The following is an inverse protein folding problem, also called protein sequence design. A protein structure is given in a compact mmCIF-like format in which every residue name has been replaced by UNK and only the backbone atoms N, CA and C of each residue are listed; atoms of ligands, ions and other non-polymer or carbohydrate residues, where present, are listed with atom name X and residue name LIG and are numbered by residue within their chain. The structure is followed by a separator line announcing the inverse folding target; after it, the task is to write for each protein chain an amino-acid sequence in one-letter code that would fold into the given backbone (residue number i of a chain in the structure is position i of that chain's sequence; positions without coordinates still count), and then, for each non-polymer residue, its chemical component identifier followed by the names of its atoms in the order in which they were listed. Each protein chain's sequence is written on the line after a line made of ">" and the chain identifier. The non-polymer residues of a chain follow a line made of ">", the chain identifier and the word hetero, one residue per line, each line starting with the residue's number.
data_IF_891863816047
#
_entry.id   IF_891863816047
#
_cell.length_a   1.000
_cell.length_b   1.000
_cell.length_c   1.000
_cell.angle_alpha   90.00
_cell.angle_beta   90.00
_cell.angle_gamma   90.00
#
_symmetry.space_group_name_H-M   'P 1'
#
loop_
_entity.id
_entity.type
_entity.pdbx_description
1 polymer ?
#
# COMPACT_ATOMS: atom_id res chain seq x y z
N UNK A 1 0.44 -27.45 -28.76
CA UNK A 1 -1.33 -26.25 -28.70
C UNK A 1 -0.36 -24.81 -28.38
N UNK A 2 -1.10 -23.93 -28.68
CA UNK A 2 -0.35 -22.48 -28.65
C UNK A 2 -1.44 -21.85 -27.12
N UNK A 3 -0.65 -22.08 -26.57
CA UNK A 3 -1.22 -21.15 -24.59
C UNK A 3 -2.23 -20.00 -24.91
N UNK A 4 -0.77 -19.06 -25.61
CA UNK A 4 -1.24 -17.97 -26.01
C UNK A 4 -0.84 -17.55 -26.98
N UNK A 5 -0.91 -16.08 -27.75
CA UNK A 5 -0.51 -15.31 -28.69
C UNK A 5 -1.12 -14.00 -29.16
N UNK A 6 0.06 -13.07 -28.71
CA UNK A 6 -0.52 -11.91 -28.88
C UNK A 6 0.70 -10.57 -28.88
N UNK A 7 0.38 -9.73 -28.98
CA UNK A 7 1.73 -8.67 -28.86
C UNK A 7 1.85 -8.18 -27.26
N UNK A 8 3.81 -8.45 -27.50
CA UNK A 8 4.54 -8.61 -26.36
C UNK A 8 3.97 -7.55 -25.13
N UNK A 9 3.42 -6.04 -25.13
CA UNK A 9 2.82 -5.68 -24.40
C UNK A 9 1.70 -6.08 -23.70
N UNK A 10 1.17 -6.46 -23.96
CA UNK A 10 -0.38 -7.40 -23.75
C UNK A 10 -0.08 -8.14 -22.87
N UNK A 11 1.20 -9.70 -23.34
CA UNK A 11 1.67 -10.23 -22.55
C UNK A 11 2.09 -9.92 -21.11
N UNK A 12 3.31 -9.04 -21.27
CA UNK A 12 3.91 -8.85 -20.32
C UNK A 12 3.15 -7.69 -19.30
N UNK A 13 2.66 -6.86 -19.55
CA UNK A 13 1.42 -6.10 -18.57
C UNK A 13 0.66 -7.24 -17.89
N UNK A 14 0.33 -8.39 -18.15
CA UNK A 14 -0.83 -9.29 -17.63
C UNK A 14 0.34 -10.26 -16.64
N UNK A 15 1.37 -10.25 -17.11
CA UNK A 15 2.43 -11.27 -15.87
C UNK A 15 2.35 -10.47 -14.98
N UNK A 16 3.00 -9.03 -15.60
CA UNK A 16 3.49 -7.70 -14.69
C UNK A 16 2.28 -7.77 -13.59
N UNK A 17 1.29 -8.53 -13.81
CA UNK A 17 -0.36 -7.86 -12.89
C UNK A 17 -0.43 -8.94 -11.79
N UNK A 18 -0.12 -9.96 -11.94
CA UNK A 18 0.51 -11.53 -11.07
C UNK A 18 1.98 -11.29 -10.51
N UNK A 19 3.00 -10.80 -10.81
CA UNK A 19 4.15 -11.39 -10.44
C UNK A 19 5.03 -10.38 -9.18
N UNK A 20 4.46 -9.51 -8.94
CA UNK A 20 4.60 -8.58 -7.95
C UNK A 20 4.77 -9.16 -6.67
N UNK A 21 3.96 -10.39 -6.08
CA UNK A 21 4.41 -11.31 -4.91
C UNK A 21 5.38 -12.33 -5.18
N UNK A 22 6.12 -12.65 -6.33
CA UNK A 22 6.84 -13.90 -6.92
C UNK A 22 8.36 -13.70 -5.96
N UNK A 23 8.62 -13.82 -5.19
CA UNK A 23 10.06 -14.03 -4.45
C UNK A 23 11.48 -14.36 -5.52
N UNK A 24 12.06 -14.14 -5.32
CA UNK A 24 13.15 -14.29 -6.17
C UNK A 24 14.17 -15.72 -5.27
N UNK A 25 13.84 -15.86 -4.11
CA UNK A 25 14.42 -17.19 -3.74
C UNK A 25 12.84 -17.91 -2.54
N UNK A 26 12.53 -18.69 -2.70
CA UNK A 26 11.70 -19.47 -1.84
C UNK A 26 11.85 -20.98 -1.72
N UNK A 27 11.62 -21.65 -0.25
CA UNK A 27 11.91 -22.57 0.19
C UNK A 27 11.16 -23.82 -0.83
N UNK A 28 10.20 -23.22 -1.35
CA UNK A 28 9.22 -24.09 -2.78
C UNK A 28 9.83 -23.54 -3.93
N UNK A 29 10.29 -24.18 -4.60
CA UNK A 29 10.84 -23.94 -6.20
C UNK A 29 9.51 -23.36 -6.93
N UNK A 30 8.46 -24.30 -6.78
CA UNK A 30 7.34 -23.66 -8.15
C UNK A 30 6.57 -22.55 -7.20
N UNK A 31 6.96 -21.70 -5.86
CA UNK A 31 6.17 -20.78 -5.88
C UNK A 31 6.97 -19.35 -7.01
N UNK A 32 7.75 -19.58 -7.40
CA UNK A 32 8.62 -18.80 -8.41
C UNK A 32 8.17 -18.93 -9.72
N UNK A 33 7.31 -20.11 -9.55
CA UNK A 33 6.57 -19.96 -11.34
C UNK A 33 5.04 -19.62 -10.82
N UNK A 34 4.35 -19.39 -12.52
CA UNK A 34 3.45 -18.22 -12.45
C UNK A 34 2.45 -19.95 -12.77
N UNK A 35 1.48 -20.24 -12.70
CA UNK A 35 0.35 -21.29 -12.73
C UNK A 35 -0.49 -21.00 -14.08
N UNK A 36 -0.76 -21.53 -15.07
CA UNK A 36 -1.00 -21.01 -15.90
C UNK A 36 -2.17 -22.35 -16.44
N UNK A 37 -3.50 -22.02 -16.77
CA UNK A 37 -4.71 -22.52 -16.70
C UNK A 37 -5.54 -21.62 -18.42
N UNK A 38 -5.39 -23.22 -19.04
CA UNK A 38 -6.10 -22.22 -20.01
C UNK A 38 -7.85 -23.26 -20.09
N UNK A 39 -8.72 -22.23 -20.12
CA UNK A 39 -9.93 -23.04 -20.27
C UNK A 39 -10.80 -22.49 -21.90
N UNK A 40 -10.58 -23.50 -22.64
CA UNK A 40 -11.02 -22.74 -24.11
C UNK A 40 -10.86 -21.66 -24.54
N UNK A 41 -10.89 -20.30 -24.69
CA UNK A 41 -10.46 -19.05 -24.90
C UNK A 41 -9.95 -18.26 -23.86
N UNK A 42 -10.21 -19.26 -22.65
CA UNK A 42 -9.86 -18.01 -21.00
C UNK A 42 -8.28 -18.70 -20.59
N UNK A 43 -7.69 -17.87 -20.27
CA UNK A 43 -6.50 -17.85 -19.68
C UNK A 43 -6.51 -17.30 -18.33
N UNK A 44 -6.32 -18.52 -17.46
CA UNK A 44 -6.18 -17.31 -16.38
C UNK A 44 -4.32 -17.66 -15.82
N UNK A 45 -3.99 -16.76 -15.08
CA UNK A 45 -2.58 -16.52 -14.75
C UNK A 45 -2.62 -16.30 -12.95
N UNK A 46 -2.08 -17.54 -12.21
CA UNK A 46 -1.81 -17.58 -10.83
C UNK A 46 -0.82 -17.17 -10.16
N UNK A 47 -0.83 -16.45 -9.37
CA UNK A 47 0.67 -16.11 -8.70
C UNK A 47 0.47 -16.98 -6.85
N UNK A 48 1.47 -17.25 -6.07
CA UNK A 48 1.53 -17.15 -4.80
C UNK A 48 2.74 -17.35 -3.68
N UNK A 49 2.25 -16.58 -2.72
CA UNK A 49 3.93 -17.19 -1.81
C UNK A 49 3.56 -17.37 -0.60
N UNK A 50 2.22 -18.06 -0.50
CA UNK A 50 1.50 -19.00 0.75
C UNK A 50 0.44 -18.18 1.70
N UNK A 51 1.28 -16.60 1.34
CA UNK A 51 0.02 -15.80 2.10
C UNK A 51 -1.00 -14.82 1.05
N UNK A 52 -0.10 -14.49 0.47
CA UNK A 52 -0.84 -13.97 -0.62
C UNK A 52 -1.06 -14.68 -2.27
N UNK A 53 -2.09 -14.42 -2.69
CA UNK A 53 -2.48 -15.50 -4.00
C UNK A 53 -3.29 -14.40 -4.93
N UNK A 54 -2.50 -14.27 -6.09
CA UNK A 54 -3.29 -13.14 -7.27
C UNK A 54 -3.42 -13.85 -8.39
N UNK A 55 -4.72 -13.58 -9.03
CA UNK A 55 -5.20 -14.67 -9.98
C UNK A 55 -6.07 -13.34 -11.04
N UNK A 56 -5.47 -13.56 -12.40
CA UNK A 56 -6.20 -12.91 -13.00
C UNK A 56 -6.89 -13.73 -14.50
N UNK A 57 -7.63 -12.68 -15.08
CA UNK A 57 -7.80 -13.86 -16.29
C UNK A 57 -8.24 -12.73 -17.53
N UNK A 58 -8.01 -13.25 -18.45
CA UNK A 58 -6.97 -12.32 -19.96
C UNK A 58 -7.59 -13.46 -21.16
N UNK A 59 -7.74 -12.42 -21.94
CA UNK A 59 -7.74 -13.01 -24.03
C UNK A 59 -6.59 -12.95 -24.05
N UNK A 60 -5.78 -13.80 -24.71
CA UNK A 60 -4.29 -13.42 -24.68
C UNK A 60 -4.38 -14.41 -26.26
N UNK A 61 -5.55 -14.85 -27.28
CA UNK A 61 -5.55 -15.00 -28.40
C UNK A 61 -4.81 -17.14 -28.15
N UNK A 62 -4.40 -17.83 -29.09
CA UNK A 62 -3.90 -19.14 -29.07
C UNK A 62 -5.15 -19.76 -29.17
N UNK A 63 -4.99 -21.35 -29.10
CA UNK A 63 -6.07 -22.29 -29.55
C UNK A 63 -6.91 -22.33 -28.33
N UNK A 64 -7.89 -22.98 -28.98
CA UNK A 64 -9.45 -23.18 -27.75
C UNK A 64 -8.56 -24.61 -27.47
N UNK A 65 -8.77 -24.61 -26.01
CA UNK A 65 -8.92 -26.00 -25.17
C UNK A 65 -8.35 -26.33 -23.64
N UNK A 66 -8.23 -27.22 -23.49
CA UNK A 66 -7.58 -26.86 -22.06
C UNK A 66 -6.31 -27.49 -21.66
N UNK A 67 -5.60 -26.93 -21.11
CA UNK A 67 -4.18 -27.01 -21.10
C UNK A 67 -3.96 -26.25 -19.46
N UNK A 68 -2.88 -26.77 -18.57
CA UNK A 68 -2.66 -26.48 -17.28
C UNK A 68 -1.09 -26.77 -17.16
N UNK A 69 -0.11 -25.75 -16.74
CA UNK A 69 1.29 -26.00 -16.30
C UNK A 69 1.56 -24.97 -15.23
N UNK A 70 2.73 -24.92 -15.10
CA UNK A 70 3.66 -23.61 -14.22
C UNK A 70 5.12 -23.28 -14.97
N UNK A 71 5.01 -22.27 -14.77
CA UNK A 71 7.16 -21.81 -15.61
C UNK A 71 7.27 -20.67 -14.93
N UNK A 72 8.53 -20.57 -14.67
CA UNK A 72 9.34 -19.35 -14.03
C UNK A 72 8.49 -18.10 -14.45
N UNK A 73 7.62 -17.42 -13.39
CA UNK A 73 7.16 -16.09 -13.90
C UNK A 73 8.35 -14.98 -14.29
N UNK A 74 9.36 -14.63 -13.30
CA UNK A 74 10.67 -13.55 -13.46
C UNK A 74 11.30 -13.90 -14.96
N UNK A 75 11.36 -15.34 -15.46
CA UNK A 75 11.87 -15.46 -16.60
C UNK A 75 11.41 -15.45 -17.99
N UNK A 76 10.04 -15.31 -17.72
CA UNK A 76 9.41 -14.95 -18.98
C UNK A 76 9.40 -13.41 -19.05
N UNK A 77 9.20 -12.64 -18.07
CA UNK A 77 9.38 -11.39 -17.71
C UNK A 77 10.61 -10.67 -17.86
N UNK A 78 11.25 -11.32 -17.64
CA UNK A 78 12.96 -10.95 -18.31
C UNK A 78 13.26 -10.99 -19.94
N UNK A 79 12.56 -12.48 -20.60
CA UNK A 79 12.75 -12.64 -21.84
C UNK A 79 11.66 -11.63 -22.69
N UNK A 80 10.69 -11.27 -22.12
CA UNK A 80 9.57 -10.83 -22.83
C UNK A 80 9.89 -8.94 -23.16
N UNK A 81 10.68 -8.61 -21.79
CA UNK A 81 11.29 -7.12 -21.52
C UNK A 81 12.81 -6.64 -22.68
N UNK A 82 13.05 -7.75 -23.44
CA UNK A 82 14.25 -7.93 -24.10
C UNK A 82 13.35 -7.44 -25.79
N UNK A 83 12.20 -8.04 -26.22
CA UNK A 83 11.39 -8.00 -27.35
C UNK A 83 10.49 -6.54 -27.67
N UNK A 84 10.85 -6.25 -28.78
CA UNK A 84 9.78 -5.01 -29.23
C UNK A 84 8.48 -5.63 -28.55
N UNK A 85 7.64 -3.81 -27.94
CA UNK A 85 6.29 -3.84 -27.28
C UNK A 85 5.16 -4.14 -28.58
N UNK A 86 5.50 -3.95 -29.34
CA UNK A 86 4.56 -4.38 -30.49
C UNK A 86 4.77 -5.51 -31.40
N UNK A 87 6.12 -6.52 -30.89
CA UNK A 87 6.10 -7.90 -31.65
C UNK A 87 5.02 -8.89 -31.04
N UNK A 88 4.55 -9.53 -31.80
CA UNK A 88 3.35 -11.12 -31.45
C UNK A 88 4.65 -11.75 -31.07
N UNK A 89 3.65 -12.80 -30.06
CA UNK A 89 4.99 -13.55 -29.37
C UNK A 89 3.69 -14.63 -29.02
N UNK A 90 4.27 -15.47 -29.24
CA UNK A 90 3.46 -16.85 -28.78
C UNK A 90 4.38 -18.15 -27.93
N UNK A 91 3.42 -18.98 -26.92
CA UNK A 91 3.92 -19.34 -25.90
C UNK A 91 3.17 -20.76 -26.34
N UNK A 92 4.14 -21.88 -26.29
CA UNK A 92 3.60 -23.27 -26.99
C UNK A 92 4.15 -23.99 -26.01
N UNK A 93 2.90 -25.25 -25.84
CA UNK A 93 3.46 -26.42 -25.07
C UNK A 93 4.18 -27.86 -25.85
N UNK A 94 5.14 -27.87 -25.52
CA UNK A 94 5.91 -29.05 -26.21
C UNK A 94 6.32 -29.84 -25.26
N UNK A 95 5.91 -31.30 -25.26
CA UNK A 95 6.22 -32.05 -24.27
C UNK A 95 5.90 -31.36 -22.86
N UNK A 96 6.89 -31.67 -21.87
CA UNK A 96 7.02 -31.26 -21.20
C UNK A 96 7.78 -30.04 -20.76
N UNK A 97 7.69 -29.28 -21.97
CA UNK A 97 8.26 -27.88 -21.43
C UNK A 97 7.58 -26.84 -22.07
N UNK A 98 7.61 -25.39 -22.03
CA UNK A 98 6.78 -24.10 -23.04
C UNK A 98 7.89 -23.96 -23.92
N UNK A 99 7.68 -23.37 -24.97
CA UNK A 99 8.40 -22.57 -26.11
C UNK A 99 7.64 -21.47 -26.18
N UNK A 100 8.09 -20.26 -26.01
CA UNK A 100 8.10 -18.92 -25.91
C UNK A 100 9.07 -18.71 -27.64
N UNK A 101 8.57 -17.99 -28.53
CA UNK A 101 8.83 -17.80 -29.74
C UNK A 101 8.30 -15.92 -30.04
N UNK A 102 9.22 -15.60 -30.57
CA UNK A 102 8.45 -14.02 -30.74
C UNK A 102 9.65 -13.48 -31.96
N UNK A 103 9.37 -13.26 -32.77
CA UNK A 103 10.56 -12.73 -34.50
C UNK A 103 11.11 -14.22 -34.70
N UNK A 104 12.20 -14.03 -34.96
CA UNK A 104 12.63 -14.99 -34.98
C UNK A 104 13.98 -15.85 -33.54
N UNK A 105 13.65 -15.14 -32.58
CA UNK A 105 13.83 -15.76 -30.85
C UNK A 105 13.18 -16.72 -31.00
N UNK A 106 13.52 -17.89 -30.13
CA UNK A 106 12.91 -19.27 -29.35
C UNK A 106 13.66 -19.59 -28.26
N UNK A 107 12.84 -19.37 -26.93
CA UNK A 107 13.44 -20.10 -25.38
C UNK A 107 12.60 -20.76 -25.26
N UNK A 108 13.29 -22.06 -25.10
CA UNK A 108 12.88 -23.44 -24.22
C UNK A 108 12.75 -23.34 -22.95
N UNK A 109 11.65 -23.67 -22.04
CA UNK A 109 11.97 -23.28 -20.97
C UNK A 109 11.12 -24.21 -19.96
N UNK A 110 11.61 -24.90 -18.62
CA UNK A 110 11.35 -25.89 -18.25
C UNK A 110 9.94 -25.67 -17.56
N UNK A 111 9.26 -26.90 -17.11
CA UNK A 111 8.20 -26.67 -16.23
C UNK A 111 7.90 -27.41 -15.05
N UNK A 112 7.04 -27.00 -13.96
CA UNK A 112 6.43 -27.99 -13.05
C UNK A 112 5.17 -28.23 -13.31
N UNK A 113 5.34 -29.40 -12.63
CA UNK A 113 3.49 -29.76 -12.86
C UNK A 113 2.52 -29.01 -12.21
N UNK A 114 1.25 -28.52 -12.85
CA UNK A 114 0.20 -27.85 -11.96
C UNK A 114 0.00 -28.24 -10.80
N UNK A 115 -0.59 -29.58 -10.70
CA UNK A 115 -0.75 -30.31 -9.54
C UNK A 115 -0.15 -29.92 -8.64
N UNK A 116 1.21 -29.41 -8.48
CA UNK A 116 1.93 -29.18 -7.49
C UNK A 116 1.74 -27.99 -6.78
N UNK A 117 1.32 -26.50 -7.98
CA UNK A 117 1.40 -25.51 -7.23
C UNK A 117 0.41 -25.43 -5.95
N UNK A 118 0.67 -25.04 -4.88
CA UNK A 118 -0.20 -24.81 -3.64
C UNK A 118 -0.60 -23.52 -3.80
N UNK A 119 -2.22 -24.06 -4.35
CA UNK A 119 -3.39 -22.82 -4.19
C UNK A 119 -3.65 -22.33 -2.79
N UNK A 120 -4.06 -21.36 -2.36
CA UNK A 120 -4.31 -20.57 -1.22
C UNK A 120 -5.91 -21.33 -0.96
N UNK A 121 -6.41 -21.89 0.12
CA UNK A 121 -7.54 -22.50 0.31
C UNK A 121 -8.23 -21.41 1.17
N UNK A 122 -9.62 -21.40 0.32
CA UNK A 122 -10.35 -19.76 0.76
C UNK A 122 -11.30 -20.58 2.00
N UNK A 123 -11.59 -19.04 2.84
CA UNK A 123 -12.18 -18.99 3.93
C UNK A 123 -13.64 -20.29 3.98
N UNK A 124 -13.97 -20.67 4.79
CA UNK A 124 -15.55 -21.23 4.32
C UNK A 124 -16.39 -20.53 4.39
N UNK A 125 -16.49 -19.23 5.15
CA UNK A 125 -17.29 -17.87 5.14
C UNK A 125 -16.99 -16.39 4.98
N UNK A 126 -17.04 -16.22 4.42
CA UNK A 126 -17.08 -14.59 4.18
C UNK A 126 -18.28 -13.22 4.68
N UNK A 127 -17.69 -12.66 5.20
CA UNK A 127 -18.69 -11.44 5.42
C UNK A 127 -19.23 -11.17 4.02
N UNK A 128 -20.45 -10.07 4.04
CA UNK A 128 -21.02 -9.27 3.16
C UNK A 128 -19.70 -8.72 2.36
N UNK A 129 -20.18 -8.46 0.97
CA UNK A 129 -19.53 -8.03 -0.16
C UNK A 129 -19.89 -6.23 0.04
N UNK A 130 -18.93 -5.79 0.14
CA UNK A 130 -18.54 -4.10 0.09
C UNK A 130 -17.66 -3.15 -1.44
N UNK A 131 -18.14 -2.23 -1.68
CA UNK A 131 -16.97 -1.93 -2.56
C UNK A 131 -16.50 -0.22 -2.03
N UNK A 132 -15.65 0.22 -2.75
CA UNK A 132 -15.15 1.54 -3.12
C UNK A 132 -14.71 1.78 -4.49
N UNK A 133 -14.69 2.79 -4.88
CA UNK A 133 -13.79 3.07 -6.38
C UNK A 133 -12.52 2.40 -5.94
N UNK A 134 -11.61 2.20 -6.80
CA UNK A 134 -10.26 1.64 -7.31
C UNK A 134 -9.21 2.73 -6.60
N UNK A 135 -9.82 4.15 -7.31
CA UNK A 135 -8.92 5.55 -6.38
C UNK A 135 -8.73 5.71 -5.04
N UNK A 136 -10.17 5.28 -4.98
CA UNK A 136 -10.94 5.75 -3.29
C UNK A 136 -9.53 5.00 -2.53
N UNK A 137 -9.35 3.66 -2.72
CA UNK A 137 -9.08 2.56 -1.55
C UNK A 137 -7.44 2.79 -1.89
N UNK A 138 -6.77 3.58 -2.91
CA UNK A 138 -5.85 3.36 -3.50
C UNK A 138 -5.14 5.05 -2.78
N UNK A 139 -5.68 5.70 -2.77
CA UNK A 139 -6.07 6.89 -1.84
C UNK A 139 -6.15 7.13 -0.42
N UNK A 140 -6.65 6.34 -0.17
CA UNK A 140 -6.25 6.00 1.31
C UNK A 140 -5.89 4.82 1.71
N UNK A 141 -5.19 3.91 1.08
CA UNK A 141 -3.49 3.21 1.33
C UNK A 141 -2.68 3.79 1.14
N UNK A 142 -2.57 5.43 0.19
CA UNK A 142 -1.30 6.73 0.32
C UNK A 142 -1.29 7.24 1.30
N UNK A 143 -2.68 7.44 1.89
CA UNK A 143 -2.99 8.15 3.15
C UNK A 143 -2.06 7.77 4.70
N UNK A 144 -2.18 6.36 5.09
CA UNK A 144 -2.10 5.86 6.07
C UNK A 144 -0.57 5.24 5.70
N UNK A 145 -0.19 4.48 4.99
CA UNK A 145 0.55 3.48 4.88
C UNK A 145 1.88 3.70 4.99
N UNK A 146 2.82 5.13 5.00
CA UNK A 146 3.69 5.60 5.59
C UNK A 146 4.17 5.47 6.63
N UNK A 147 2.58 5.02 7.77
CA UNK A 147 2.48 4.86 8.92
C UNK A 147 2.97 4.06 9.97
N UNK A 148 2.95 2.37 8.74
CA UNK A 148 3.00 1.33 9.11
C UNK A 148 4.41 1.18 9.72
N UNK A 149 4.31 0.37 10.61
CA UNK A 149 5.58 -0.14 11.55
C UNK A 149 6.62 -0.96 10.18
N UNK A 150 7.79 -1.27 10.15
CA UNK A 150 8.40 -2.14 9.66
C UNK A 150 9.48 -3.11 10.81
N UNK A 151 9.18 -4.29 10.23
CA UNK A 151 9.99 -5.54 11.45
C UNK A 151 9.78 -5.35 12.76
N UNK A 152 8.49 -4.38 13.35
CA UNK A 152 8.50 -4.45 14.81
C UNK A 152 8.36 -5.65 15.17
N UNK A 153 8.60 -6.24 16.49
CA UNK A 153 8.20 -7.35 16.98
C UNK A 153 6.59 -7.21 17.74
N UNK A 154 6.06 -6.21 17.81
CA UNK A 154 4.42 -6.28 18.07
C UNK A 154 3.99 -6.30 16.39
N UNK A 155 3.92 -7.66 15.65
CA UNK A 155 3.88 -7.99 14.18
C UNK A 155 2.17 -7.09 14.19
N UNK A 156 1.18 -7.26 14.77
CA UNK A 156 0.21 -6.83 14.48
C UNK A 156 0.30 -4.90 13.70
N UNK A 157 1.61 -4.09 14.16
CA UNK A 157 2.11 -2.94 13.72
C UNK A 157 2.24 -2.95 12.33
N UNK A 158 3.02 -4.55 11.84
CA UNK A 158 3.82 -4.25 10.48
C UNK A 158 2.21 -4.56 9.51
N UNK A 159 1.13 -3.56 9.23
CA UNK A 159 0.10 -3.16 8.92
C UNK A 159 -0.59 -2.39 8.67
N UNK A 160 -2.07 -2.63 8.11
CA UNK A 160 -2.94 -1.84 8.19
C UNK A 160 -4.49 -2.01 8.90
N UNK A 161 -4.70 -1.89 9.98
CA UNK A 161 -5.90 -1.88 10.41
C UNK A 161 -7.03 -1.42 9.44
N UNK A 162 -8.00 -2.45 8.94
CA UNK A 162 -9.05 -1.98 8.30
C UNK A 162 -10.53 -2.13 9.09
N UNK A 163 -11.34 -1.37 8.98
CA UNK A 163 -12.70 -1.44 9.79
C UNK A 163 -13.58 -0.79 8.68
N UNK A 164 -14.48 -1.64 8.99
CA UNK A 164 -15.73 -1.81 7.97
C UNK A 164 -16.90 -1.74 9.05
N UNK A 165 -17.79 -0.63 9.56
CA UNK A 165 -18.71 -0.47 10.31
C UNK A 165 -19.90 0.67 9.32
N UNK A 166 -21.17 -0.07 9.21
CA UNK A 166 -22.31 0.85 8.87
C UNK A 166 -21.97 1.23 7.30
N UNK A 167 -21.65 2.49 6.96
CA UNK A 167 -21.23 2.77 5.37
C UNK A 167 -19.69 3.54 5.37
N UNK A 168 -18.99 3.04 6.73
CA UNK A 168 -17.53 3.80 5.97
C UNK A 168 -16.95 2.58 6.59
N UNK A 169 -15.51 2.73 5.67
CA UNK A 169 -14.44 2.38 5.68
C UNK A 169 -13.59 2.80 6.11
N UNK A 170 -12.61 2.57 7.22
CA UNK A 170 -11.60 3.32 7.88
C UNK A 170 -10.27 2.19 7.63
N UNK A 171 -8.87 3.06 7.86
CA UNK A 171 -8.08 2.49 7.33
C UNK A 171 -7.16 3.47 8.57
N UNK A 172 -6.59 2.20 9.35
CA UNK A 172 -5.44 2.72 10.42
C UNK A 172 -4.27 2.36 10.49
N UNK A 173 -2.63 2.99 10.36
CA UNK A 173 -1.44 2.51 10.48
C UNK A 173 -1.23 3.35 11.55
N UNK A 174 -0.22 2.39 12.17
CA UNK A 174 0.94 3.18 13.76
C UNK A 174 1.83 2.52 13.88
N UNK A 175 3.02 2.86 14.35
CA UNK A 175 4.54 2.29 14.86
C UNK A 175 4.89 2.19 16.19
N UNK A 176 3.30 3.01 16.56
CA UNK A 176 3.80 3.45 18.07
C UNK A 176 4.05 4.94 18.68
N UNK A 177 4.73 5.26 17.77
CA UNK A 177 5.37 6.89 17.75
C UNK A 177 3.98 7.55 17.13
N UNK A 178 3.81 7.27 16.02
CA UNK A 178 2.87 7.75 15.08
C UNK A 178 1.66 7.31 14.35
N UNK A 179 0.64 8.02 14.16
CA UNK A 179 -1.08 7.17 13.61
C UNK A 179 -1.15 8.19 12.70
N UNK A 180 -1.79 6.88 11.90
CA UNK A 180 -2.12 7.71 10.29
C UNK A 180 -3.93 7.32 10.23
N UNK A 181 -4.79 7.90 10.24
CA UNK A 181 -6.36 7.51 9.72
C UNK A 181 -6.85 8.03 8.84
N UNK A 182 -7.38 7.55 7.98
CA UNK A 182 -8.50 7.83 6.97
C UNK A 182 -9.52 7.30 6.82
N UNK A 183 -10.66 7.39 6.27
CA UNK A 183 -12.02 7.04 6.05
C UNK A 183 -12.08 7.30 4.97
N UNK A 184 -13.97 6.75 4.04
CA UNK A 184 -13.97 6.97 2.95
C UNK A 184 -15.77 6.29 3.51
N UNK A 185 -16.57 7.21 2.14
CA UNK A 185 -18.22 5.98 2.47
C UNK A 185 -18.39 4.95 1.52
N UNK A 186 -18.98 3.85 2.20
CA UNK A 186 -19.11 2.71 1.62
C UNK A 186 -20.43 2.82 0.63
N UNK A 187 -20.54 2.00 -0.46
CA UNK A 187 -21.39 1.62 -1.37
C UNK A 187 -22.91 1.02 -0.90
N UNK A 188 -22.55 0.22 0.32
CA UNK A 188 -23.83 -0.50 1.21
C UNK A 188 -23.72 0.02 2.90
N UNK A 189 -24.70 -0.43 3.70
CA UNK A 189 -24.23 -0.54 4.80
C UNK A 189 -24.05 -1.78 5.30
N UNK A 190 -22.70 -2.29 6.19
CA UNK A 190 -22.25 -3.60 7.08
C UNK A 190 -22.30 -3.53 8.37
N UNK A 191 -22.00 -4.66 8.93
CA UNK A 191 -21.73 -4.90 10.07
C UNK A 191 -20.60 -4.58 10.58
N UNK A 192 -19.84 -4.27 11.36
CA UNK A 192 -18.37 -4.16 11.98
C UNK A 192 -17.73 -5.22 11.94
N UNK A 193 -16.95 -5.15 11.24
CA UNK A 193 -15.96 -5.77 10.68
C UNK A 193 -14.53 -5.66 10.96
N UNK A 194 -13.50 -5.81 11.34
CA UNK A 194 -11.80 -5.50 11.60
C UNK A 194 -10.88 -6.83 11.36
N UNK A 195 -10.12 -6.10 10.54
CA UNK A 195 -9.00 -7.08 10.01
C UNK A 195 -8.01 -6.17 9.41
N UNK A 196 -6.62 -6.68 10.34
CA UNK A 196 -5.10 -6.10 9.73
C UNK A 196 -4.57 -7.11 8.59
N UNK A 197 -4.71 -6.02 7.04
CA UNK A 197 -3.60 -6.36 6.24
C UNK A 197 -2.60 -6.69 6.27
N UNK A 198 -1.34 -7.61 6.26
CA UNK A 198 0.02 -7.47 6.34
C UNK A 198 0.63 -6.83 4.79
N UNK A 199 2.12 -5.73 5.38
CA UNK A 199 2.42 -4.70 4.78
C UNK A 199 2.90 -5.46 3.45
N UNK A 200 3.42 -6.42 3.00
CA UNK A 200 3.46 -7.20 1.84
C UNK A 200 2.25 -6.95 1.11
N UNK A 201 0.75 -7.09 1.57
CA UNK A 201 -0.49 -7.55 0.94
C UNK A 201 -0.50 -5.57 0.40
N UNK A 202 -0.59 -4.84 1.57
CA UNK A 202 -0.58 -3.76 1.64
C UNK A 202 0.13 -2.83 0.37
N UNK A 203 1.39 -3.07 0.10
CA UNK A 203 2.65 -2.53 -0.52
C UNK A 203 2.16 -2.97 -2.13
N UNK A 204 1.32 -4.56 -2.58
CA UNK A 204 0.78 -4.98 -3.53
C UNK A 204 -0.19 -4.30 -4.50
N UNK A 205 -1.00 -3.76 -2.86
CA UNK A 205 -2.54 -3.38 -3.41
C UNK A 205 -1.96 -1.93 -3.89
N UNK A 206 -1.19 -1.26 -3.46
CA UNK A 206 -0.71 -0.09 -4.00
C UNK A 206 0.12 0.40 -5.48
N UNK A 207 0.38 -1.01 -5.58
CA UNK A 207 1.10 -0.87 -6.92
C UNK A 207 0.15 -1.14 -7.97
N UNK A 208 -1.18 -2.35 -7.44
CA UNK A 208 -1.95 -3.07 -8.53
C UNK A 208 -3.57 -1.97 -8.70
N UNK A 209 -3.26 -0.73 -7.74
CA UNK A 209 -4.87 -0.43 -7.96
C UNK A 209 -4.40 1.12 -8.73
N UNK A 210 -5.51 1.17 -9.87
CA UNK A 210 -4.89 2.55 -10.82
C UNK A 210 -5.89 3.72 -10.31
N UNK A 211 -5.94 4.73 -11.17
CA UNK A 211 -6.55 6.10 -10.59
C UNK A 211 -8.38 6.04 -11.34
N UNK A 212 -8.43 4.56 -11.95
CA UNK A 212 -10.17 4.31 -12.25
C UNK A 212 -10.80 4.13 -11.39
N UNK A 213 -12.04 4.55 -11.98
CA UNK A 213 -13.54 4.71 -11.28
C UNK A 213 -14.12 3.69 -10.82
N UNK A 214 -13.71 2.27 -11.21
CA UNK A 214 -13.84 0.83 -11.72
C UNK A 214 -13.71 0.43 -10.07
N UNK A 215 -14.95 0.08 -9.36
CA UNK A 215 -15.23 -0.79 -8.07
C UNK A 215 -14.21 -1.76 -7.82
N UNK A 216 -13.63 -1.49 -6.68
CA UNK A 216 -12.84 -2.58 -5.61
C UNK A 216 -14.02 -2.95 -4.79
N UNK A 217 -13.83 -4.92 -4.95
CA UNK A 217 -14.96 -5.48 -4.19
C UNK A 217 -14.56 -5.88 -3.18
N UNK A 218 -14.54 -5.92 -1.41
CA UNK A 218 -13.99 -6.54 -0.57
C UNK A 218 -14.97 -7.61 0.25
N UNK A 219 -14.19 -8.54 0.69
CA UNK A 219 -14.55 -9.39 1.70
C UNK A 219 -14.10 -9.79 2.79
N UNK A 220 -14.07 -9.72 3.96
CA UNK A 220 -13.37 -10.20 5.04
C UNK A 220 -14.08 -11.53 5.73
N UNK A 221 -13.12 -12.47 6.19
CA UNK A 221 -13.28 -13.37 6.85
C UNK A 221 -12.23 -13.14 8.30
N UNK A 222 -12.53 -14.39 8.82
CA UNK A 222 -11.50 -14.14 10.43
C UNK A 222 -10.08 -14.20 10.08
N UNK A 223 -9.35 -14.77 9.37
CA UNK A 223 -8.37 -15.08 8.89
C UNK A 223 -7.96 -15.06 7.47
N UNK A 224 -8.95 -14.09 6.69
CA UNK A 224 -8.48 -13.79 5.02
C UNK A 224 -9.50 -12.71 4.60
N UNK A 225 -8.78 -12.16 3.58
CA UNK A 225 -9.36 -10.97 2.82
C UNK A 225 -9.59 -10.71 1.43
N UNK A 226 -10.82 -11.09 1.02
CA UNK A 226 -10.41 -10.97 -0.32
C UNK A 226 -10.69 -9.73 -1.52
N UNK A 227 -10.50 -9.65 -2.62
CA UNK A 227 -10.64 -8.35 -3.17
C UNK A 227 -10.63 -8.71 -4.66
N UNK A 228 -11.48 -7.83 -5.49
CA UNK A 228 -11.99 -8.61 -6.61
C UNK A 228 -11.60 -6.89 -7.75
N UNK A 229 -11.15 -6.60 -8.40
CA UNK A 229 -11.13 -5.33 -9.28
C UNK A 229 -10.39 -5.58 -10.82
N UNK A 230 -10.91 -4.99 -11.97
CA UNK A 230 -10.16 -5.44 -13.26
C UNK A 230 -9.84 -6.48 -13.71
N UNK A 231 -10.24 -7.42 -13.40
CA UNK A 231 -10.59 -8.89 -13.72
C UNK A 231 -9.80 -9.46 -13.21
N UNK A 232 -8.71 -8.76 -11.73
CA UNK A 232 -8.38 -9.79 -10.46
C UNK A 232 -8.78 -9.92 -9.58
N UNK A 233 -8.77 -11.26 -8.87
CA UNK A 233 -8.96 -11.46 -7.70
C UNK A 233 -7.63 -11.69 -7.01
N UNK A 234 -7.39 -11.07 -5.88
CA UNK A 234 -6.67 -11.16 -4.85
C UNK A 234 -7.43 -11.35 -3.15
N UNK A 235 -6.50 -12.79 -2.87
CA UNK A 235 -6.81 -13.27 -1.12
C UNK A 235 -5.62 -13.46 -0.61
N UNK A 236 -6.10 -12.65 0.50
CA UNK A 236 -4.52 -12.53 1.42
C UNK A 236 -5.00 -13.06 2.80
N UNK A 237 -4.14 -13.52 3.56
CA UNK A 237 -4.01 -14.28 4.98
C UNK A 237 -4.01 -12.74 6.01
N UNK A 238 -4.60 -12.70 6.92
CA UNK A 238 -4.82 -11.42 7.32
C UNK A 238 -3.67 -11.54 8.25
N UNK A 239 -2.81 -10.74 9.30
CA UNK A 239 -2.61 -11.07 10.63
C UNK A 239 -3.17 -10.65 11.97
N UNK A 240 -2.63 -11.76 12.44
CA UNK A 240 -3.43 -11.85 14.00
C UNK A 240 -2.86 -10.61 15.00
N UNK A 241 -3.65 -11.09 15.88
CA UNK A 241 -3.77 -9.72 16.68
C UNK A 241 -4.73 -8.82 17.21
N UNK A 242 -4.35 -7.94 18.45
CA UNK A 242 -5.36 -7.08 18.45
C UNK A 242 -4.50 -5.65 18.46
N UNK A 243 -5.36 -4.92 17.37
CA UNK A 243 -4.70 -3.73 17.36
C UNK A 243 -5.15 -2.70 17.95
N UNK A 244 -4.08 -1.21 18.42
CA UNK A 244 -4.72 -0.46 19.61
C UNK A 244 -5.69 0.16 18.77
N UNK A 245 -6.21 0.57 20.06
CA UNK A 245 -7.65 1.40 19.99
C UNK A 245 -6.89 2.72 19.69
N UNK A 246 -7.44 2.99 18.44
CA UNK A 246 -6.95 4.50 18.07
C UNK A 246 -8.42 5.46 18.59
N UNK A 247 -8.87 5.49 18.61
CA UNK A 247 -10.27 6.07 19.45
C UNK A 247 -9.83 6.82 20.95
N UNK A 248 -8.70 5.93 21.35
CA UNK A 248 -7.66 6.49 22.40
C UNK A 248 -6.83 7.22 22.29
N UNK A 249 -6.12 7.23 21.16
CA UNK A 249 -5.00 7.65 20.81
C UNK A 249 -5.31 8.86 20.06
N UNK A 250 -6.04 8.95 19.37
CA UNK A 250 -6.07 10.56 18.80
C UNK A 250 -6.75 10.94 19.79
N UNK A 251 -6.14 12.57 20.04
CA UNK A 251 -6.48 13.40 20.70
C UNK A 251 -7.83 13.98 20.41
N UNK A 252 -8.34 14.11 21.48
CA UNK A 252 -10.16 15.49 21.59
C UNK A 252 -10.08 16.52 22.11
N UNK A 253 -10.33 17.59 21.64
CA UNK A 253 -10.36 19.18 22.29
C UNK A 253 -8.90 19.60 22.12
N UNK A 254 -8.25 19.91 21.73
CA UNK A 254 -6.73 20.61 21.63
C UNK A 254 -7.28 22.22 21.76
N UNK A 255 -6.70 22.86 22.76
CA UNK A 255 -7.01 23.88 23.26
C UNK A 255 -6.48 25.12 21.77
N UNK A 256 -5.33 24.78 21.25
CA UNK A 256 -4.58 25.62 20.41
C UNK A 256 -4.38 25.14 19.32
N UNK A 257 -4.89 25.92 17.80
CA UNK A 257 -5.14 25.23 16.48
C UNK A 257 -4.66 26.27 15.67
N UNK A 258 -3.59 25.67 14.36
CA UNK A 258 -3.49 26.87 13.33
C UNK A 258 -3.30 26.15 11.96
N UNK A 259 -3.91 26.45 10.96
CA UNK A 259 -3.96 26.42 9.59
C UNK A 259 -3.06 27.31 8.90
N UNK A 260 -2.31 26.37 8.03
CA UNK A 260 -1.33 27.00 7.58
C UNK A 260 -1.11 26.26 5.84
N UNK A 261 -0.12 27.06 5.26
CA UNK A 261 -0.33 26.46 3.88
C UNK A 261 0.93 24.98 4.13
N UNK A 262 0.66 23.91 3.42
CA UNK A 262 1.18 22.35 3.58
C UNK A 262 2.33 22.37 2.70
N UNK A 263 2.51 22.89 1.50
CA UNK A 263 4.05 23.33 0.80
C UNK A 263 5.14 24.07 1.84
N UNK A 264 5.01 25.22 2.14
CA UNK A 264 5.57 25.54 2.70
C UNK A 264 5.68 25.59 4.18
N UNK A 265 5.00 24.53 4.73
CA UNK A 265 5.59 24.24 5.98
C UNK A 265 6.26 23.21 5.74
N UNK A 266 5.64 22.27 4.50
CA UNK A 266 7.19 20.96 4.05
C UNK A 266 8.39 21.31 3.70
N UNK A 267 8.12 22.37 3.06
CA UNK A 267 9.72 22.84 2.65
C UNK A 267 10.31 23.34 3.74
N UNK A 268 9.96 23.98 4.99
CA UNK A 268 10.33 24.35 6.15
C UNK A 268 11.07 23.37 6.64
N UNK A 269 10.77 22.21 6.98
CA UNK A 269 10.95 20.80 7.41
C UNK A 269 11.74 20.46 6.76
N UNK A 270 11.76 20.12 5.46
CA UNK A 270 12.71 19.52 4.97
C UNK A 270 14.04 20.83 4.58
N UNK A 271 14.25 21.62 5.16
CA UNK A 271 15.43 22.33 4.79
C UNK A 271 15.86 22.54 6.15
N UNK A 272 15.06 22.40 7.38
CA UNK A 272 15.73 22.15 8.23
C UNK A 272 16.17 20.87 9.01
N UNK A 273 15.65 20.28 8.49
CA UNK A 273 15.78 18.50 8.45
C UNK A 273 17.28 18.08 8.20
N UNK A 274 18.19 19.14 7.22
CA UNK A 274 19.13 18.78 6.43
C UNK A 274 20.34 19.05 8.06
N UNK A 275 20.33 19.71 8.80
CA UNK A 275 21.14 19.87 10.14
C UNK A 275 20.55 19.03 11.08
N UNK A 276 20.03 17.87 11.02
CA UNK A 276 19.21 17.33 12.21
C UNK A 276 20.37 16.17 12.11
N UNK A 277 20.41 15.87 13.81
CA UNK A 277 21.26 14.43 13.86
C UNK A 277 20.76 12.99 13.19
N UNK A 278 21.57 12.61 12.64
CA UNK A 278 21.13 11.25 11.85
C UNK A 278 20.80 10.59 12.45
N UNK A 279 21.05 10.26 14.39
CA UNK A 279 20.39 9.30 15.29
C UNK A 279 18.67 9.52 15.35
N UNK A 280 18.44 10.95 15.59
CA UNK A 280 17.43 11.39 16.35
C UNK A 280 16.27 12.05 15.92
N UNK A 281 16.40 12.71 14.44
CA UNK A 281 16.11 13.77 13.29
C UNK A 281 15.50 14.56 14.33
N UNK A 282 15.74 14.90 15.49
CA UNK A 282 14.70 15.90 16.12
C UNK A 282 14.82 17.34 15.93
N UNK A 283 13.30 17.86 15.52
CA UNK A 283 13.55 19.51 15.57
C UNK A 283 12.24 19.72 15.98
N UNK A 284 12.81 21.51 16.48
CA UNK A 284 11.37 21.79 17.57
C UNK A 284 10.92 22.81 16.85
N UNK A 285 9.50 23.14 17.48
CA UNK A 285 8.47 23.80 16.35
C UNK A 285 7.95 24.52 17.89
N UNK A 286 8.74 26.37 17.62
CA UNK A 286 8.11 27.43 18.64
C UNK A 286 6.74 27.77 18.06
N UNK A 287 5.57 27.80 18.65
CA UNK A 287 4.06 28.63 17.51
C UNK A 287 4.00 29.22 18.61
N UNK A 288 3.89 30.98 18.15
CA UNK A 288 3.93 32.53 18.93
C UNK A 288 2.18 32.86 17.76
N UNK A 289 2.26 33.54 18.57
CA UNK A 289 0.93 34.62 17.60
C UNK A 289 1.65 35.16 16.46
N UNK A 290 1.53 35.24 15.64
CA UNK A 290 1.82 35.32 14.42
C UNK A 290 2.94 34.53 13.72
N UNK A 291 3.87 33.82 14.34
CA UNK A 291 4.89 33.07 13.41
C UNK A 291 5.14 31.68 14.16
N UNK A 292 5.59 30.93 13.27
CA UNK A 292 5.69 29.79 13.58
C UNK A 292 7.28 29.63 13.07
N UNK A 293 8.33 29.53 14.00
CA UNK A 293 9.56 29.12 13.74
C UNK A 293 10.07 27.71 14.21
N UNK A 294 10.60 26.79 13.06
CA UNK A 294 11.48 25.70 12.82
C UNK A 294 12.76 25.87 13.24
N UNK A 295 13.20 25.02 14.20
CA UNK A 295 14.48 24.62 14.64
C UNK A 295 15.29 23.78 14.66
N UNK A 296 16.51 23.08 14.35
CA UNK A 296 17.18 21.77 14.28
C UNK A 296 18.56 22.12 14.50
N UNK A 297 19.05 21.15 15.41
CA UNK A 297 20.09 21.22 15.57
C UNK A 297 21.66 19.82 15.51
N UNK A 298 22.39 19.99 15.34
CA UNK A 298 23.08 18.46 15.08
C UNK A 298 24.57 18.37 16.63
N UNK A 299 25.22 17.06 16.06
CA UNK A 299 26.20 16.83 17.04
C UNK A 299 27.38 17.72 16.75
N UNK A 300 27.75 18.41 15.72
CA UNK A 300 28.91 19.43 15.22
C UNK A 300 28.39 20.57 15.58
N UNK A 301 27.30 20.82 16.50
CA UNK A 301 26.75 22.63 17.06
C UNK A 301 26.40 23.49 15.60
N UNK A 302 26.10 23.00 14.75
CA UNK A 302 25.46 23.80 13.51
C UNK A 302 24.18 23.25 13.73
N UNK A 303 23.21 24.32 13.34
CA UNK A 303 21.96 24.92 13.44
C UNK A 303 21.67 25.40 12.56
N UNK A 304 20.14 25.16 12.20
CA UNK A 304 19.20 25.37 11.10
C UNK A 304 17.78 26.32 11.85
N UNK A 305 17.53 27.22 11.68
CA UNK A 305 16.31 28.38 11.81
C UNK A 305 15.99 28.75 10.47
N UNK A 306 14.40 28.36 10.29
CA UNK A 306 13.39 28.86 9.55
C UNK A 306 12.10 29.31 10.26
N UNK A 307 10.90 30.01 9.69
CA UNK A 307 10.31 30.91 10.44
C UNK A 307 8.87 31.04 9.14
N UNK A 308 7.63 30.80 9.44
CA UNK A 308 6.86 31.09 8.70
C UNK A 308 5.69 31.78 9.56
N UNK A 309 5.09 32.88 8.72
CA UNK A 309 4.22 33.67 8.93
C UNK A 309 2.75 33.16 9.08
N UNK A 310 2.48 33.04 10.04
CA UNK A 310 1.05 31.96 10.70
C UNK A 310 -0.39 33.29 11.38
N UNK A 311 -1.62 32.93 10.70
CA UNK A 311 -2.81 33.40 11.26
C UNK A 311 -2.79 32.39 12.68
N UNK A 312 -2.05 32.63 13.83
CA UNK A 312 -2.60 32.28 15.27
C UNK A 312 -2.33 33.01 16.31
N UNK A 313 -3.18 33.43 17.07
CA UNK A 313 -3.39 34.06 18.48
C UNK A 313 -3.47 33.35 19.81
N UNK A 314 -3.45 32.28 19.93
CA UNK A 314 -3.07 31.20 20.94
C UNK A 314 -1.68 31.52 21.98
N UNK A 315 -2.17 30.32 23.15
CA UNK A 315 -0.77 29.91 23.41
C UNK A 315 0.71 30.18 23.14
N UNK A 316 1.79 30.08 23.36
CA UNK A 316 2.94 30.26 23.44
C UNK A 316 3.72 28.98 23.38
N UNK A 317 3.41 27.33 22.68
CA UNK A 317 4.43 27.03 22.48
C UNK A 317 4.96 26.05 21.93
N UNK A 318 6.21 25.81 22.68
CA UNK A 318 7.38 24.81 21.79
C UNK A 318 7.34 23.55 22.09
N UNK A 319 7.82 22.40 21.13
CA UNK A 319 7.25 21.08 20.68
C UNK A 319 8.64 20.47 20.16
N UNK A 320 8.98 19.83 20.76
CA UNK A 320 9.54 18.72 19.77
C UNK A 320 9.51 17.71 18.89
N UNK A 321 9.64 17.10 17.92
CA UNK A 321 9.16 15.91 17.07
C UNK A 321 10.23 15.37 16.36
N UNK A 322 10.21 14.17 15.98
CA UNK A 322 10.78 13.74 14.71
C UNK A 322 10.72 14.07 13.40
N UNK A 323 11.37 15.13 13.04
CA UNK A 323 10.62 15.75 11.67
C UNK A 323 10.49 14.76 10.22
N UNK A 324 11.56 13.69 10.42
CA UNK A 324 10.75 12.37 9.65
C UNK A 324 8.98 12.18 9.33
N UNK A 325 8.34 12.07 10.66
CA UNK A 325 7.34 11.66 11.21
C UNK A 325 6.53 12.58 10.73
N UNK A 326 6.61 14.27 10.51
CA UNK A 326 6.20 15.12 9.91
C UNK A 326 6.08 15.59 8.61
N UNK A 327 7.33 15.05 7.34
CA UNK A 327 7.29 15.13 6.54
C UNK A 327 6.63 13.93 5.92
N UNK A 328 6.90 13.03 6.34
CA UNK A 328 5.84 12.02 6.07
C UNK A 328 4.46 11.81 5.56
N UNK A 329 4.08 12.44 6.40
CA UNK A 329 2.87 13.32 6.29
C UNK A 329 2.18 14.05 5.81
N UNK A 330 3.14 15.32 5.44
CA UNK A 330 3.34 15.90 4.76
C UNK A 330 3.20 15.84 3.24
N UNK A 331 4.32 14.69 2.91
CA UNK A 331 4.74 14.15 1.70
C UNK A 331 2.90 13.53 0.71
N UNK A 332 2.42 13.15 2.28
CA UNK A 332 1.32 11.75 0.85
C UNK A 332 -0.12 12.88 0.97
N UNK A 333 0.11 14.25 1.24
CA UNK A 333 -1.14 15.12 1.27
C UNK A 333 -1.32 15.42 -0.17
N UNK A 334 -2.43 15.61 -0.36
CA UNK A 334 -2.60 16.64 -1.56
C UNK A 334 -3.31 17.78 -1.60
N UNK A 335 -3.97 18.15 -0.05
CA UNK A 335 -4.76 19.57 -0.26
C UNK A 335 -3.17 20.67 -0.05
N UNK A 336 -3.72 21.83 -0.26
CA UNK A 336 -3.12 22.94 0.06
C UNK A 336 -3.21 23.57 1.36
N UNK A 337 -4.15 23.64 2.28
CA UNK A 337 -3.74 23.72 3.68
C UNK A 337 -4.15 22.56 4.24
N UNK A 338 -3.28 22.51 5.44
CA UNK A 338 -3.14 21.90 6.60
C UNK A 338 -3.61 22.47 8.02
N UNK A 339 -4.48 21.65 9.23
CA UNK A 339 -4.73 22.52 10.33
C UNK A 339 -3.99 21.59 11.34
N UNK A 340 -2.93 22.05 12.01
CA UNK A 340 -2.12 21.54 13.58
C UNK A 340 -2.74 21.99 14.62
N UNK A 341 -3.86 20.97 15.26
CA UNK A 341 -4.09 21.02 16.62
C UNK A 341 -3.04 20.95 17.91
N UNK A 342 -2.73 21.48 18.72
CA UNK A 342 -1.85 21.41 20.00
C UNK A 342 -2.43 21.42 20.99
N UNK A 343 -1.96 20.94 22.09
CA UNK A 343 -2.28 20.72 23.51
C UNK A 343 -1.06 21.54 24.40
N UNK A 344 -0.02 21.01 24.57
CA UNK A 344 1.41 21.76 25.33
C UNK A 344 2.48 20.84 24.34
N UNK A 345 3.52 21.17 25.39
CA UNK A 345 5.05 20.40 24.86
C UNK A 345 4.89 19.09 24.89
N UNK A 346 4.11 18.39 25.51
CA UNK A 346 4.32 16.98 26.02
C UNK A 346 3.02 16.18 25.39
N UNK A 347 2.20 16.74 25.40
CA UNK A 347 0.80 16.13 24.24
C UNK A 347 0.98 15.66 22.96
N UNK A 348 0.82 14.70 22.27
CA UNK A 348 0.95 14.63 21.35
C UNK A 348 -0.20 15.42 19.95
N UNK A 349 0.62 16.11 19.18
CA UNK A 349 -0.18 16.80 17.89
C UNK A 349 -0.76 16.02 17.11
N UNK A 350 -2.02 16.82 16.70
CA UNK A 350 -3.08 16.20 15.74
C UNK A 350 -2.80 16.84 14.56
N UNK A 351 -2.86 16.45 13.29
CA UNK A 351 -2.67 16.89 11.76
C UNK A 351 -4.17 16.45 11.21
N UNK A 352 -4.76 17.53 10.53
CA UNK A 352 -5.73 17.26 10.24
C UNK A 352 -6.33 18.07 8.88
N UNK A 353 -6.98 17.90 7.60
CA UNK A 353 -7.31 18.54 7.07
C UNK A 353 -8.63 19.60 7.13
N UNK A 354 -8.63 21.03 7.09
CA UNK A 354 -9.86 21.56 7.09
C UNK A 354 -10.56 21.46 6.27
N UNK A 355 -11.95 21.62 7.14
CA UNK A 355 -13.31 20.97 6.63
C UNK A 355 -13.18 19.96 6.25
N UNK A 356 -12.36 18.94 6.72
CA UNK A 356 -12.86 17.26 6.29
C UNK A 356 -12.03 16.32 7.60
N UNK A 357 -13.14 15.51 7.74
CA UNK A 357 -12.91 15.21 8.93
C UNK A 357 -12.84 13.55 8.64
N UNK A 358 -12.47 13.25 7.50
CA UNK A 358 -11.90 12.05 6.85
C UNK A 358 -10.21 11.52 7.29
N UNK A 359 -9.55 12.37 7.58
CA UNK A 359 -8.12 12.33 7.18
C UNK A 359 -7.40 12.90 8.87
N UNK A 360 -6.73 12.05 9.77
CA UNK A 360 -6.18 12.25 10.85
C UNK A 360 -5.09 11.75 11.03
N UNK A 361 -3.69 12.79 11.63
CA UNK A 361 -2.60 12.03 11.78
C UNK A 361 -2.55 12.67 13.21
N UNK A 362 -1.19 11.67 13.74
CA UNK A 362 -1.32 11.73 15.01
C UNK A 362 -0.03 11.77 15.85
N UNK A 363 0.74 12.86 16.18
CA UNK A 363 2.45 12.13 16.31
C UNK A 363 2.50 12.41 17.58
N UNK A 364 3.65 11.58 18.25
CA UNK A 364 4.18 11.38 19.63
C UNK A 364 5.44 12.88 19.88
N UNK A 365 5.32 13.73 20.43
CA UNK A 365 6.31 14.71 20.91
C UNK A 365 7.75 13.88 21.94
N UNK A 366 9.02 14.57 20.89
CA UNK A 366 9.74 14.03 21.84
C UNK A 366 10.56 14.91 22.02
N UNK A 367 10.97 14.94 23.14
CA UNK A 367 12.11 15.48 24.08
C UNK A 367 13.09 15.65 24.08
N UNK A 368 13.85 17.29 23.66
CA UNK A 368 14.51 17.83 22.85
C UNK A 368 15.52 18.48 23.53
#
# INVERSE_FOLDING_TARGET
>A
MIVLKATQDKVLSVLQSVAGIVERRHTLPILANVLIRKTGGSLQLTTSDLEIQIRTTADLGGDAGNFTTTVGARKLIDILRTMPTDQTVSLESSQNKLVLKGGKSRFTLQTLPAEDFPLVQEAASFGPVFSVPQKTLKDLLNQVSFAMAVHDIRYYLNGILFVAEGKQLSLVATDGHRLAFASATLDVEVPRQEVILPRKTVLEMQRLLSDAEGAIEMQFASNQAKFSFGGMEFVTKLVEGKFPDYNRVIPKNHKNSVTLGRVPLLASLQRTAILTSDKFKGVRLNIEPGTLRVASNNAEQEEAVDELDIDYGGDSIEIGFNVTYLIDALSNMDQEMVKLELADSNSSALFTIPENSTFKYVVMPMRI
#
